data_IF_518457559739
#
_entry.id   IF_518457559739
#
_cell.length_a   1.000
_cell.length_b   1.000
_cell.length_c   1.000
_cell.angle_alpha   90.00
_cell.angle_beta   90.00
_cell.angle_gamma   90.00
#
_symmetry.space_group_name_H-M   'P 1'
#
loop_
_entity.id
_entity.type
_entity.pdbx_description
1 polymer ?
#
# COMPACT_ATOMS: atom_id res chain seq x y z
N UNK A 1 11.31 4.44 12.64
CA UNK A 1 10.70 4.37 11.81
C UNK A 1 10.51 2.67 11.60
N UNK A 2 9.02 2.62 11.83
CA UNK A 2 8.33 0.96 12.33
C UNK A 2 7.78 0.37 11.31
N UNK A 3 7.62 -0.63 10.50
CA UNK A 3 6.27 -1.30 9.58
C UNK A 3 5.54 -1.44 10.48
N UNK A 4 4.46 -1.22 10.10
CA UNK A 4 3.24 -1.50 10.63
C UNK A 4 2.55 -1.95 10.14
N UNK A 5 2.35 -1.96 8.69
CA UNK A 5 1.47 -2.67 7.51
C UNK A 5 2.64 -3.21 6.26
N UNK A 6 2.97 -4.23 6.53
CA UNK A 6 3.86 -4.76 5.28
C UNK A 6 3.11 -5.62 4.38
N UNK A 7 2.11 -5.91 5.18
CA UNK A 7 0.76 -6.33 3.70
C UNK A 7 -0.62 -6.13 4.09
N UNK A 8 -1.46 -7.09 3.39
CA UNK A 8 -2.89 -6.49 3.85
C UNK A 8 -3.43 -6.62 4.88
N UNK A 9 -2.66 -6.60 6.23
CA UNK A 9 -2.84 -6.81 7.66
C UNK A 9 -2.22 -5.61 8.66
N UNK A 10 -2.44 -5.76 9.83
CA UNK A 10 -2.08 -4.29 10.40
C UNK A 10 -1.37 -4.70 11.65
N UNK A 11 0.00 -4.09 12.20
CA UNK A 11 0.07 -4.86 13.77
C UNK A 11 -0.45 -3.82 14.65
N UNK A 12 -1.39 -2.93 14.56
CA UNK A 12 -2.13 -1.93 15.35
C UNK A 12 -3.90 -2.05 14.88
N UNK A 13 -4.53 -1.54 16.00
CA UNK A 13 -5.92 -1.85 15.80
C UNK A 13 -6.22 -1.10 14.43
N UNK A 14 -7.11 -1.88 13.54
CA UNK A 14 -7.44 -0.73 12.35
C UNK A 14 -8.85 -1.61 11.99
N UNK A 15 -9.73 -0.80 11.92
CA UNK A 15 -11.36 -0.87 10.85
C UNK A 15 -11.12 -1.48 9.85
N UNK A 16 -10.24 -1.36 8.93
CA UNK A 16 -9.92 -1.47 7.59
C UNK A 16 -9.07 -2.85 7.19
N UNK A 17 -7.95 -3.01 8.18
CA UNK A 17 -7.14 -4.32 7.73
C UNK A 17 -7.23 -5.46 8.98
N UNK A 18 -7.21 -6.54 9.17
CA UNK A 18 -7.42 -7.13 10.25
C UNK A 18 -5.83 -7.40 11.16
N UNK A 19 -6.06 -7.65 12.04
CA UNK A 19 -4.65 -7.89 12.83
C UNK A 19 -3.67 -8.94 12.18
N UNK A 20 -2.17 -8.27 12.17
CA UNK A 20 -1.34 -9.38 11.07
C UNK A 20 -0.89 -10.95 12.08
N UNK A 21 -0.97 -11.25 11.08
CA UNK A 21 0.19 -13.27 12.16
C UNK A 21 1.19 -13.17 12.51
N UNK A 22 1.95 -12.09 12.53
CA UNK A 22 3.28 -11.80 12.81
C UNK A 22 2.83 -11.21 14.20
N UNK A 23 2.11 -10.93 14.67
CA UNK A 23 1.90 -10.28 16.56
C UNK A 23 0.97 -11.24 16.99
N UNK A 24 0.14 -12.05 16.59
CA UNK A 24 -0.75 -13.05 17.33
C UNK A 24 -0.63 -14.36 16.67
N UNK A 25 0.03 -15.07 15.37
CA UNK A 25 0.04 -16.36 14.86
C UNK A 25 -1.22 -16.48 14.24
N UNK A 26 -1.96 -15.98 14.11
CA UNK A 26 -3.10 -16.16 13.07
C UNK A 26 -3.59 -14.80 12.71
N UNK A 27 -4.07 -14.51 11.50
CA UNK A 27 -4.32 -13.44 10.69
C UNK A 27 -5.49 -12.97 11.24
N UNK A 28 -6.06 -11.93 11.41
CA UNK A 28 -7.63 -11.43 12.61
C UNK A 28 -7.69 -11.44 13.75
N UNK A 29 -6.56 -12.12 13.97
CA UNK A 29 -6.77 -12.81 15.88
C UNK A 29 -6.08 -11.97 17.06
N UNK A 30 -7.21 -11.03 17.50
CA UNK A 30 -6.64 -9.89 18.42
C UNK A 30 -5.63 -10.47 19.58
N UNK A 31 -4.29 -9.50 19.16
CA UNK A 31 -3.13 -10.40 19.74
C UNK A 31 -3.69 -9.65 21.20
N UNK A 32 -4.64 -9.14 22.10
CA UNK A 32 -4.67 -8.73 23.36
C UNK A 32 -3.97 -7.63 23.74
N UNK A 33 -3.24 -6.99 23.22
CA UNK A 33 -2.52 -5.39 23.46
C UNK A 33 -2.64 -4.61 22.04
N UNK A 34 -1.74 -3.48 22.12
CA UNK A 34 -1.65 -2.66 20.63
C UNK A 34 0.06 -2.34 20.47
N UNK A 35 0.06 -3.07 19.77
CA UNK A 35 1.85 -2.73 19.52
C UNK A 35 2.19 -1.44 19.24
N UNK A 36 1.26 -0.73 18.65
CA UNK A 36 1.41 0.95 18.01
C UNK A 36 1.86 1.84 19.02
N UNK A 37 0.46 1.35 19.68
CA UNK A 37 0.41 2.24 20.99
C UNK A 37 1.46 2.28 21.90
N UNK A 38 2.07 0.99 22.03
CA UNK A 38 3.48 1.01 22.92
C UNK A 38 4.45 0.94 22.32
N UNK A 39 4.30 1.35 21.24
CA UNK A 39 6.07 1.56 20.38
C UNK A 39 5.96 3.13 20.55
N UNK A 40 4.55 4.04 20.08
CA UNK A 40 4.56 5.22 20.56
C UNK A 40 4.88 5.81 21.78
N UNK A 41 4.48 5.50 22.80
CA UNK A 41 4.55 5.60 24.23
C UNK A 41 6.15 5.21 24.22
N UNK A 42 6.53 4.09 24.31
CA UNK A 42 8.21 4.18 24.41
C UNK A 42 8.87 4.87 23.50
N UNK A 43 8.84 5.48 22.49
CA UNK A 43 9.36 6.15 21.65
C UNK A 43 9.70 7.84 22.04
N UNK A 44 8.60 8.44 22.54
CA UNK A 44 8.30 9.76 23.38
C UNK A 44 8.34 9.64 24.29
N UNK A 45 8.49 8.86 25.41
CA UNK A 45 9.39 8.49 27.03
C UNK A 45 10.87 8.48 26.98
N UNK A 46 11.29 8.34 25.55
CA UNK A 46 13.01 8.48 25.07
C UNK A 46 13.44 9.31 24.40
N UNK A 47 12.56 10.66 24.20
CA UNK A 47 13.29 11.71 23.47
C UNK A 47 12.85 11.56 21.73
N UNK A 48 12.44 10.23 21.17
CA UNK A 48 12.57 9.71 19.87
C UNK A 48 11.60 9.58 19.10
N UNK A 49 11.87 10.19 17.94
CA UNK A 49 10.54 10.45 16.68
C UNK A 49 10.39 8.89 16.18
N UNK A 50 9.00 8.71 16.12
CA UNK A 50 7.91 7.43 15.52
C UNK A 50 7.96 7.59 14.27
N UNK A 51 8.02 6.90 13.20
CA UNK A 51 7.14 6.78 11.74
C UNK A 51 6.65 5.61 11.72
N UNK A 52 5.82 5.77 11.33
CA UNK A 52 5.07 4.52 10.79
C UNK A 52 5.04 4.00 9.18
N UNK A 53 5.97 2.68 8.92
CA UNK A 53 5.90 2.61 7.67
C UNK A 53 4.66 2.12 7.03
N UNK A 54 3.84 2.06 5.98
CA UNK A 54 3.45 1.18 5.78
C UNK A 54 3.77 0.75 4.14
N UNK A 55 3.37 -0.55 3.68
CA UNK A 55 3.39 -0.92 2.07
C UNK A 55 2.37 -0.91 1.72
N UNK A 56 1.78 0.23 0.74
CA UNK A 56 0.57 0.36 -0.15
C UNK A 56 -0.28 -0.96 -0.54
N UNK A 57 0.27 -1.28 -1.34
CA UNK A 57 -0.11 -2.45 -2.56
C UNK A 57 -0.13 -4.19 -2.42
N UNK A 58 1.17 -4.46 -1.14
CA UNK A 58 1.41 -5.64 -1.08
C UNK A 58 0.16 -6.28 0.19
N UNK A 59 -0.19 -6.72 -0.52
CA UNK A 59 -1.58 -8.20 0.56
C UNK A 59 -0.62 -9.57 0.85
N UNK A 60 0.03 -9.89 0.16
CA UNK A 60 0.79 -11.35 0.91
C UNK A 60 1.94 -11.44 -0.52
N UNK A 61 3.27 -12.36 0.59
CA UNK A 61 4.15 -12.68 -0.23
C UNK A 61 3.89 -14.13 -0.26
N UNK A 62 4.91 -14.97 -1.55
CA UNK A 62 4.51 -16.17 -1.47
C UNK A 62 3.19 -17.26 -1.74
N UNK A 63 2.37 -16.85 -1.43
CA UNK A 63 0.48 -17.01 -1.49
C UNK A 63 -0.44 -16.12 -2.39
N UNK A 64 -0.61 -16.92 -3.16
CA UNK A 64 -1.69 -16.06 -3.41
C UNK A 64 -3.64 -17.23 -3.38
N UNK A 65 -3.72 -17.77 -2.48
CA UNK A 65 -4.38 -18.50 -1.78
C UNK A 65 -5.03 -17.43 -0.37
N UNK A 66 -6.37 -17.21 -1.33
CA UNK A 66 -7.24 -15.93 -0.43
C UNK A 66 -7.65 -16.63 0.88
N UNK A 67 -7.83 -17.97 0.65
CA UNK A 67 -8.98 -18.77 1.73
C UNK A 67 -7.92 -18.46 3.31
N UNK A 68 -6.69 -18.86 2.91
CA UNK A 68 -5.78 -18.76 4.20
C UNK A 68 -5.72 -16.74 4.28
N UNK A 69 -6.14 -16.07 4.01
CA UNK A 69 -6.58 -14.41 4.63
C UNK A 69 -7.53 -14.30 5.42
N UNK A 70 -7.99 -13.79 6.86
CA UNK A 70 -8.56 -13.43 7.33
C UNK A 70 -10.22 -13.58 6.34
N UNK A 71 -11.24 -13.76 7.35
CA UNK A 71 -12.58 -13.22 6.66
C UNK A 71 -13.26 -12.49 6.54
N UNK A 72 -12.48 -10.99 7.53
CA UNK A 72 -12.42 -10.15 7.41
C UNK A 72 -11.22 -8.98 6.48
N UNK A 73 -10.40 -10.02 6.24
CA UNK A 73 -9.60 -9.18 5.09
C UNK A 73 -9.93 -8.26 3.96
N UNK A 74 -10.00 -7.34 3.57
CA UNK A 74 -10.67 -6.45 2.35
C UNK A 74 -9.86 -7.13 0.81
N UNK A 75 -9.13 -8.04 1.30
CA UNK A 75 -9.16 -8.71 -0.04
C UNK A 75 -9.49 -9.60 -0.66
N UNK A 76 -9.65 -10.60 0.80
CA UNK A 76 -10.61 -11.68 0.71
C UNK A 76 -12.14 -11.48 0.69
N UNK A 77 -12.61 -10.49 1.01
CA UNK A 77 -13.71 -9.84 0.94
C UNK A 77 -14.49 -9.39 -1.04
N UNK A 78 -13.56 -8.62 -1.61
CA UNK A 78 -13.55 -8.49 -2.93
C UNK A 78 -13.06 -9.50 -3.63
N UNK A 79 -11.83 -10.70 -3.44
CA UNK A 79 -12.04 -11.70 -4.24
C UNK A 79 -13.11 -12.75 -4.58
N UNK A 80 -14.33 -12.62 -3.57
CA UNK A 80 -15.11 -13.24 -3.38
C UNK A 80 -16.38 -12.42 -4.35
N UNK A 81 -16.56 -11.34 -4.64
CA UNK A 81 -17.57 -10.58 -5.51
C UNK A 81 -16.86 -10.60 -7.08
N UNK A 82 -17.66 -11.15 -8.17
CA UNK A 82 -17.65 -10.79 -9.55
C UNK A 82 -17.11 -9.41 -9.30
N UNK A 83 -18.17 -8.68 -8.92
CA UNK A 83 -17.61 -7.13 -9.52
C UNK A 83 -16.33 -6.18 -9.08
N UNK A 84 -15.81 -7.18 -7.53
CA UNK A 84 -14.96 -6.51 -7.13
C UNK A 84 -13.65 -7.29 -7.07
N UNK A 85 -13.44 -8.80 -7.64
CA UNK A 85 -12.78 -9.29 -7.67
C UNK A 85 -11.44 -8.60 -8.42
N UNK A 86 -11.33 -7.44 -9.09
CA UNK A 86 -10.31 -6.42 -10.09
C UNK A 86 -9.40 -6.25 -8.89
N UNK A 87 -10.34 -5.62 -7.48
CA UNK A 87 -9.13 -4.79 -6.46
C UNK A 87 -7.92 -5.36 -6.17
N UNK A 88 -8.07 -6.61 -6.28
CA UNK A 88 -7.16 -7.21 -5.92
C UNK A 88 -6.35 -8.48 -7.00
N UNK A 89 -5.02 -8.59 -7.53
CA UNK A 89 -4.59 -9.41 -8.58
C UNK A 89 -3.41 -9.98 -7.98
N UNK A 90 -3.37 -11.47 -8.71
CA UNK A 90 -2.15 -12.10 -8.32
C UNK A 90 -0.60 -11.74 -9.42
N UNK A 91 0.29 -12.10 -8.91
CA UNK A 91 1.46 -11.43 -9.61
C UNK A 91 2.62 -12.14 -9.28
N UNK A 92 3.64 -12.98 -9.45
CA UNK A 92 5.09 -13.48 -8.85
C UNK A 92 4.60 -14.63 -7.91
N UNK A 93 3.58 -15.31 -7.41
CA UNK A 93 3.21 -16.14 -6.42
C UNK A 93 2.39 -15.28 -5.40
N UNK A 94 2.46 -13.76 -5.62
CA UNK A 94 1.88 -12.94 -4.38
C UNK A 94 0.72 -11.91 -4.76
N UNK A 95 0.20 -11.91 -4.04
CA UNK A 95 -1.43 -11.00 -3.93
C UNK A 95 -1.13 -9.48 -3.70
N UNK A 96 -1.60 -8.78 -4.83
CA UNK A 96 -1.67 -7.11 -4.53
C UNK A 96 -2.76 -6.73 -4.73
N UNK A 97 -3.15 -5.41 -4.00
CA UNK A 97 -4.10 -4.92 -4.33
C UNK A 97 -3.88 -3.66 -6.17
N UNK A 98 -4.67 -3.80 -6.55
CA UNK A 98 -4.77 -3.01 -8.40
C UNK A 98 -4.66 -1.72 -7.60
N UNK A 99 -3.76 -1.19 -8.16
CA UNK A 99 -3.21 0.50 -8.17
C UNK A 99 -4.29 1.35 -8.85
N UNK A 100 -4.73 0.57 -10.12
CA UNK A 100 -5.73 1.26 -11.25
C UNK A 100 -7.07 1.62 -10.04
N UNK A 101 -7.18 0.78 -9.20
CA UNK A 101 -8.98 0.85 -8.82
C UNK A 101 -8.83 1.80 -7.73
N UNK A 102 -9.86 2.60 -7.90
CA UNK A 102 -10.55 3.95 -6.53
C UNK A 102 -10.80 3.22 -5.57
N UNK A 103 -11.56 2.29 -5.20
CA UNK A 103 -12.00 1.47 -3.96
C UNK A 103 -10.57 1.25 -3.56
N UNK A 104 -9.34 0.34 -4.03
CA UNK A 104 -8.09 0.35 -3.24
C UNK A 104 -7.22 1.93 -2.49
N UNK A 105 -7.44 3.00 -3.70
CA UNK A 105 -6.19 3.96 -3.38
C UNK A 105 -7.56 4.62 -1.82
N UNK A 106 -8.82 4.65 -1.77
CA UNK A 106 -9.76 4.56 -0.96
C UNK A 106 -9.12 4.15 0.35
N UNK A 107 -9.31 2.85 0.37
CA UNK A 107 -8.99 1.50 1.29
C UNK A 107 -7.36 2.16 2.16
N UNK A 108 -6.86 2.64 0.95
CA UNK A 108 -5.16 2.85 1.74
C UNK A 108 -5.04 4.08 2.02
N UNK A 109 -5.98 5.11 1.68
CA UNK A 109 -5.73 6.34 2.36
C UNK A 109 -6.45 6.19 3.76
N UNK A 110 -7.57 5.47 3.87
CA UNK A 110 -8.41 5.56 4.66
C UNK A 110 -7.92 4.95 6.08
N UNK A 111 -6.68 4.40 5.79
CA UNK A 111 -5.98 2.72 6.76
C UNK A 111 -5.11 4.16 7.09
N UNK A 112 -4.23 4.57 6.55
CA UNK A 112 -3.52 6.04 6.64
C UNK A 112 -3.68 7.13 7.60
N UNK A 113 -5.22 7.73 7.14
CA UNK A 113 -5.65 8.30 8.25
C UNK A 113 -6.09 7.86 9.78
N UNK A 114 -6.73 7.06 9.54
CA UNK A 114 -6.64 5.67 10.73
C UNK A 114 -5.47 6.04 11.84
N UNK A 115 -4.46 5.82 11.17
CA UNK A 115 -3.00 5.63 12.06
C UNK A 115 -3.22 7.33 12.53
N UNK A 116 -2.88 8.15 11.75
CA UNK A 116 -2.82 9.58 11.90
C UNK A 116 -4.10 10.10 13.48
N UNK A 117 -5.10 9.47 13.24
CA UNK A 117 -6.28 9.97 14.17
C UNK A 117 -6.29 9.07 15.37
N UNK A 118 -5.49 7.51 15.21
CA UNK A 118 -5.75 7.19 16.61
C UNK A 118 -4.39 6.74 17.34
N UNK A 119 -3.04 7.51 16.71
CA UNK A 119 -1.82 7.34 17.25
C UNK A 119 -0.92 8.13 16.97
N UNK A 120 -0.50 9.13 18.12
CA UNK A 120 0.60 10.34 17.78
C UNK A 120 1.68 9.68 17.39
N UNK A 121 1.85 9.76 15.98
CA UNK A 121 2.92 8.91 15.28
C UNK A 121 3.20 10.46 14.84
N UNK A 122 4.80 10.78 14.68
CA UNK A 122 5.50 11.86 14.08
C UNK A 122 5.63 11.81 12.62
N UNK A 123 5.40 10.78 11.95
CA UNK A 123 5.36 10.41 10.58
C UNK A 123 4.11 9.45 9.71
N UNK A 124 4.08 9.49 8.80
CA UNK A 124 3.75 8.70 7.96
C UNK A 124 4.39 8.33 6.58
N UNK A 125 5.93 6.57 6.72
CA UNK A 125 6.32 6.64 6.33
C UNK A 125 5.92 5.45 4.69
N UNK A 126 6.52 5.59 3.59
CA UNK A 126 6.42 4.42 2.62
C UNK A 126 7.95 3.98 2.10
N UNK A 127 7.88 2.89 1.70
CA UNK A 127 9.07 2.59 0.54
C UNK A 127 8.79 2.69 -1.14
N UNK A 128 9.21 2.44 -1.84
CA UNK A 128 9.10 2.60 -3.91
C UNK A 128 8.46 1.23 -4.28
N UNK A 129 7.81 0.05 -3.38
CA UNK A 129 7.60 -1.26 -3.88
C UNK A 129 5.59 -0.72 -4.32
N UNK A 130 5.54 0.18 -5.20
CA UNK A 130 4.40 0.31 -5.82
C UNK A 130 3.81 -0.82 -6.29
N UNK A 131 4.65 -1.39 -7.75
CA UNK A 131 3.80 -2.57 -8.50
C UNK A 131 5.39 -3.54 -8.49
N UNK A 132 4.59 -4.62 -8.74
CA UNK A 132 5.19 -5.94 -8.92
C UNK A 132 6.42 -5.72 -10.38
N UNK A 133 7.71 -5.98 -9.92
CA UNK A 133 8.89 -6.55 -10.84
C UNK A 133 8.17 -7.17 -12.00
N UNK A 134 8.19 -6.43 -13.27
CA UNK A 134 7.98 -7.37 -14.68
C UNK A 134 9.06 -7.51 -15.46
N UNK A 135 8.90 -8.53 -16.46
CA UNK A 135 9.64 -8.61 -17.12
C UNK A 135 9.42 -7.97 -18.67
N UNK A 136 10.14 -7.75 -19.26
CA UNK A 136 9.63 -7.66 -20.55
C UNK A 136 8.94 -7.94 -21.62
N UNK A 137 8.75 -9.28 -21.40
CA UNK A 137 7.97 -10.23 -22.26
C UNK A 137 6.28 -9.38 -22.06
N UNK A 138 6.40 -9.50 -20.60
CA UNK A 138 4.86 -9.71 -19.77
C UNK A 138 4.20 -8.18 -18.84
N UNK A 139 5.14 -7.29 -19.05
CA UNK A 139 4.87 -5.96 -19.04
C UNK A 139 3.66 -5.39 -19.47
N UNK A 140 3.50 -5.18 -20.78
CA UNK A 140 2.67 -4.81 -21.47
C UNK A 140 1.37 -5.62 -21.20
N UNK A 141 1.57 -6.91 -20.89
CA UNK A 141 -0.17 -7.87 -21.09
C UNK A 141 -0.50 -8.22 -19.58
N UNK A 142 0.68 -8.15 -18.12
CA UNK A 142 0.30 -9.01 -17.30
C UNK A 142 -0.76 -7.48 -16.57
N UNK A 143 -0.99 -8.21 -15.14
CA UNK A 143 -1.93 -7.54 -14.24
C UNK A 143 -2.40 -6.29 -14.06
N UNK A 144 -2.45 -5.07 -14.08
CA UNK A 144 -3.52 -3.64 -14.47
C UNK A 144 -3.80 -3.55 -16.15
N UNK A 145 -3.31 -4.41 -16.94
CA UNK A 145 -2.89 -4.11 -18.65
C UNK A 145 -4.91 -4.09 -18.63
N UNK A 146 -5.61 -4.68 -18.19
CA UNK A 146 -7.15 -4.52 -18.72
C UNK A 146 -7.54 -3.30 -18.43
N UNK A 147 -7.09 -2.86 -16.84
CA UNK A 147 -7.34 -1.20 -16.67
C UNK A 147 -6.72 -0.71 -17.41
N UNK A 148 -5.98 -0.86 -18.13
CA UNK A 148 -5.16 0.15 -18.78
C UNK A 148 -5.81 0.22 -20.24
N UNK A 149 -5.85 -1.21 -20.89
CA UNK A 149 -6.57 -0.92 -22.38
C UNK A 149 -8.22 -0.44 -22.50
N UNK A 150 -8.47 -0.18 -21.19
CA UNK A 150 -9.93 0.57 -20.91
C UNK A 150 -10.25 1.84 -20.63
N UNK A 151 -8.61 2.85 -20.06
CA UNK A 151 -8.59 4.12 -20.10
C UNK A 151 -8.63 4.92 -21.19
N UNK A 152 -8.59 6.02 -20.18
CA UNK A 152 -8.20 7.14 -20.97
C UNK A 152 -7.04 7.32 -22.07
N UNK A 153 -5.92 6.99 -20.89
CA UNK A 153 -4.44 6.77 -21.41
C UNK A 153 -4.07 5.87 -22.78
N UNK A 154 -4.75 4.72 -22.69
CA UNK A 154 -5.11 3.94 -24.06
C UNK A 154 -5.52 4.67 -25.07
N UNK A 155 -6.67 5.01 -24.80
CA UNK A 155 -7.31 6.14 -26.04
C UNK A 155 -6.63 7.17 -26.52
N UNK A 156 -5.79 8.08 -25.62
CA UNK A 156 -4.54 8.88 -25.90
C UNK A 156 -3.50 8.22 -26.64
N UNK A 157 -3.61 7.37 -27.09
CA UNK A 157 -2.16 6.64 -27.05
C UNK A 157 -0.95 6.64 -26.40
N UNK A 158 -0.99 6.99 -24.61
CA UNK A 158 -0.41 6.63 -23.51
C UNK A 158 -0.15 5.20 -23.94
N UNK A 159 1.39 4.92 -23.01
CA UNK A 159 1.76 4.17 -22.55
C UNK A 159 1.44 3.84 -21.23
N UNK A 160 1.41 2.63 -21.43
CA UNK A 160 1.10 1.92 -19.93
C UNK A 160 1.85 1.70 -18.81
N UNK A 161 3.36 2.48 -19.09
CA UNK A 161 4.40 2.79 -18.16
C UNK A 161 3.74 4.35 -17.80
N UNK A 162 3.50 5.12 -18.62
CA UNK A 162 3.00 6.48 -18.18
C UNK A 162 1.40 6.47 -17.08
N UNK A 163 0.52 5.23 -17.74
CA UNK A 163 -0.59 5.21 -17.14
C UNK A 163 -0.09 4.12 -15.35
N UNK A 164 0.58 3.41 -15.50
CA UNK A 164 0.92 3.11 -14.15
C UNK A 164 1.54 4.31 -13.42
N UNK A 165 2.40 4.90 -14.20
CA UNK A 165 2.68 6.12 -13.00
C UNK A 165 2.09 7.09 -12.76
N UNK A 166 1.19 7.43 -13.39
CA UNK A 166 0.07 8.02 -12.76
C UNK A 166 -0.92 7.41 -11.82
N UNK A 167 -0.98 6.05 -11.57
CA UNK A 167 -1.93 5.70 -10.53
C UNK A 167 -1.11 5.90 -9.33
N UNK A 168 0.77 5.92 -9.17
CA UNK A 168 0.97 5.80 -8.23
C UNK A 168 1.35 7.50 -7.45
N UNK A 169 1.29 8.45 -8.62
CA UNK A 169 1.56 10.00 -8.35
C UNK A 169 0.09 10.17 -7.36
N UNK A 170 -1.33 9.34 -8.50
CA UNK A 170 -2.55 9.80 -7.39
C UNK A 170 -2.57 9.41 -6.74
N UNK A 171 -2.22 8.30 -5.91
CA UNK A 171 -2.15 7.64 -4.59
C UNK A 171 -1.11 8.55 -3.62
N UNK A 172 -0.29 8.61 -3.90
CA UNK A 172 0.96 9.52 -3.43
C UNK A 172 0.23 10.65 -2.76
N UNK A 173 -0.09 11.52 -3.94
CA UNK A 173 -0.81 12.61 -3.45
C UNK A 173 -1.93 12.64 -2.82
N UNK A 174 -3.21 11.47 -3.06
CA UNK A 174 -3.99 11.25 -1.68
C UNK A 174 -3.25 11.13 -0.32
N UNK A 175 -2.39 10.03 -0.38
CA UNK A 175 -2.22 9.98 0.80
C UNK A 175 -1.19 11.20 1.62
N UNK A 176 -0.38 12.06 0.94
CA UNK A 176 0.05 13.20 1.56
C UNK A 176 -1.30 14.47 2.11
N UNK A 177 -2.39 14.54 1.10
CA UNK A 177 -3.74 14.94 1.88
C UNK A 177 -4.37 14.35 3.03
N UNK A 178 -4.18 12.90 2.90
CA UNK A 178 -5.22 12.28 3.89
C UNK A 178 -4.42 12.28 5.50
N UNK A 179 -2.95 12.52 5.52
CA UNK A 179 -2.36 12.60 6.47
C UNK A 179 -2.39 14.14 7.11
N UNK A 180 -1.81 15.23 5.97
CA UNK A 180 -2.09 16.37 6.15
C UNK A 180 -3.45 17.07 6.67
N UNK A 181 -4.38 16.46 6.35
CA UNK A 181 -5.87 16.99 6.97
C UNK A 181 -6.20 16.06 8.47
N UNK A 182 -5.35 15.40 8.32
CA UNK A 182 -5.79 15.12 10.08
C UNK A 182 -4.84 16.05 11.54
N UNK A 183 -3.56 16.09 10.53
CA UNK A 183 -2.87 16.87 11.39
C UNK A 183 -1.48 17.28 10.64
N UNK A 184 -1.16 18.41 9.96
CA UNK A 184 -0.40 18.98 9.33
C UNK A 184 0.80 18.91 9.96
N UNK A 185 1.48 18.72 11.27
CA UNK A 185 2.52 19.06 12.02
C UNK A 185 3.49 17.41 11.38
N UNK A 186 2.34 16.27 11.20
CA UNK A 186 2.66 14.43 10.74
C UNK A 186 3.75 15.02 9.57
N UNK A 187 4.85 13.95 9.44
CA UNK A 187 5.76 14.00 8.21
C UNK A 187 4.82 12.86 7.25
N UNK A 188 4.97 13.27 6.02
CA UNK A 188 4.59 12.29 5.09
C UNK A 188 6.41 11.83 4.29
N UNK A 189 6.92 10.81 4.61
CA UNK A 189 8.07 10.44 4.07
C UNK A 189 7.68 9.10 2.87
N UNK A 190 8.50 8.70 1.77
CA UNK A 190 8.93 8.23 0.90
C UNK A 190 10.51 7.73 0.79
N UNK A 191 11.24 6.45 0.91
CA UNK A 191 12.18 6.36 1.05
C UNK A 191 12.48 5.17 -0.54
N UNK A 192 12.82 5.80 -1.80
CA UNK A 192 12.94 5.36 -2.83
C UNK A 192 14.23 4.88 -2.49
N UNK A 193 14.55 3.96 -3.54
CA UNK A 193 15.70 3.13 -3.89
C UNK A 193 16.70 4.19 -4.62
N UNK A 194 18.23 4.23 -4.04
CA UNK A 194 19.17 5.11 -4.44
C UNK A 194 19.46 5.08 -6.12
N UNK A 195 19.07 4.41 -6.76
CA UNK A 195 19.30 4.36 -8.13
C UNK A 195 17.92 4.60 -9.13
N UNK A 196 18.49 5.94 -9.68
CA UNK A 196 17.37 6.63 -10.35
C UNK A 196 16.95 6.02 -11.40
N UNK A 197 17.72 4.75 -11.75
CA UNK A 197 17.49 4.22 -13.50
C UNK A 197 16.03 3.00 -13.34
N UNK A 198 16.38 2.23 -11.73
CA UNK A 198 15.36 1.60 -11.25
C UNK A 198 14.55 2.11 -10.83
N UNK A 199 14.32 3.18 -10.69
CA UNK A 199 12.87 3.92 -10.12
C UNK A 199 12.09 4.01 -11.03
N UNK A 200 12.37 4.80 -12.42
CA UNK A 200 12.01 5.38 -13.59
C UNK A 200 12.13 3.95 -14.41
N UNK A 201 12.06 3.26 -14.03
CA UNK A 201 12.26 1.99 -15.19
C UNK A 201 10.99 1.93 -15.55
N UNK A 202 10.96 1.29 -16.67
CA UNK A 202 9.56 0.45 -17.51
C UNK A 202 9.04 -0.87 -16.79
N UNK A 203 9.92 -1.54 -15.74
CA UNK A 203 9.98 -3.09 -15.73
C UNK A 203 8.49 -2.71 -14.10
N UNK A 204 9.88 -1.83 -13.23
CA UNK A 204 9.45 -1.85 -11.96
C UNK A 204 8.91 -0.39 -10.99
N UNK A 205 8.53 -0.29 -9.70
CA UNK A 205 8.36 1.02 -8.90
C UNK A 205 7.60 1.92 -9.59
N UNK A 206 7.47 2.26 -10.90
CA UNK A 206 7.14 3.16 -11.43
C UNK A 206 7.23 4.49 -10.30
N UNK A 207 8.21 4.90 -9.97
CA UNK A 207 8.38 6.37 -9.42
C UNK A 207 8.25 7.60 -9.91
N UNK A 208 8.10 8.45 -9.74
CA UNK A 208 8.16 9.62 -10.41
C UNK A 208 9.17 10.92 -9.42
N UNK A 209 9.81 10.36 -9.24
CA UNK A 209 10.73 11.39 -7.99
C UNK A 209 10.80 13.20 -8.13
N UNK A 210 11.35 13.37 -9.60
CA UNK A 210 10.81 14.57 -9.97
C UNK A 210 9.85 15.34 -9.70
N UNK A 211 8.69 14.58 -9.89
CA UNK A 211 7.16 15.05 -9.38
C UNK A 211 6.90 15.28 -8.29
N UNK A 212 7.98 14.78 -7.24
CA UNK A 212 7.44 14.48 -5.98
C UNK A 212 8.21 15.65 -5.21
N UNK A 213 9.60 15.88 -5.43
CA UNK A 213 10.27 16.81 -4.79
C UNK A 213 9.58 18.48 -5.23
#
# INVERSE_FOLDING_TARGET
IVQVRPFGDAIYKSKYFPWSKYISGKQGRNPGFDPLKIMVEVAHDNDMKIEAWVNPYRVTTGSTNYKKLAKNNQARKWHAKKSTRRNVLSYGGSLYYNPSKKAVRTLITNGVKEIVQNYDVDGIHMDDYFYPSFTKRNVKKAFDAKEYNKSSYKKKKKSIYTYRRAQVNTLVKQMKKAVKSVDPNVSYGISPAGNIDNLTSKYSYYVDIYKWL
#
